data_IF_385977420838
#
_entry.id   IF_385977420838
#
_cell.length_a   1.000
_cell.length_b   1.000
_cell.length_c   1.000
_cell.angle_alpha   90.00
_cell.angle_beta   90.00
_cell.angle_gamma   90.00
#
_symmetry.space_group_name_H-M   'P 1'
#
loop_
_entity.id
_entity.type
_entity.pdbx_description
1 polymer ?
#
# COMPACT_ATOMS: atom_id res chain seq x y z
N UNK A 1 23.15 82.55 26.89
CA UNK A 1 23.21 80.89 26.61
C UNK A 1 22.00 80.02 27.40
N UNK A 2 21.13 80.18 28.27
CA UNK A 2 20.71 79.92 28.77
C UNK A 2 19.70 79.30 28.14
N UNK A 3 19.03 80.26 27.74
CA UNK A 3 17.44 79.85 26.68
C UNK A 3 18.03 78.76 25.80
N UNK A 4 19.19 78.49 25.09
CA UNK A 4 19.33 77.50 24.35
C UNK A 4 19.33 76.01 24.94
N UNK A 5 19.83 76.34 25.96
CA UNK A 5 19.58 75.37 26.98
C UNK A 5 18.88 74.54 27.22
N UNK A 6 17.26 75.39 27.38
CA UNK A 6 16.35 74.81 27.95
C UNK A 6 15.57 74.52 27.04
N UNK A 7 15.80 75.33 25.29
CA UNK A 7 14.98 74.05 24.14
C UNK A 7 15.37 72.93 23.71
N UNK A 8 16.72 72.86 23.67
CA UNK A 8 17.26 71.44 23.86
C UNK A 8 16.66 70.63 25.07
N UNK A 9 16.65 70.79 25.76
CA UNK A 9 16.69 69.89 27.30
C UNK A 9 14.66 69.45 26.52
N UNK A 10 13.83 70.27 26.97
CA UNK A 10 12.38 70.56 26.13
C UNK A 10 12.38 69.31 24.75
N UNK A 11 13.37 69.16 23.87
CA UNK A 11 12.95 68.59 22.71
C UNK A 11 13.74 67.05 23.31
N UNK A 12 14.58 67.20 24.06
CA UNK A 12 15.16 65.94 24.42
C UNK A 12 13.98 64.89 25.65
N UNK A 13 13.30 65.45 26.58
CA UNK A 13 12.47 64.87 27.04
C UNK A 13 10.77 64.77 26.06
N UNK A 14 10.87 65.55 25.38
CA UNK A 14 9.77 65.15 24.10
C UNK A 14 10.39 63.63 23.30
N UNK A 15 11.22 63.82 23.16
CA UNK A 15 11.97 62.79 22.16
C UNK A 15 11.79 61.61 22.85
N UNK A 16 12.42 61.21 24.24
CA UNK A 16 12.06 60.32 25.41
C UNK A 16 10.85 60.26 25.68
N UNK A 17 9.73 60.92 26.05
CA UNK A 17 8.41 60.41 25.86
C UNK A 17 8.08 60.10 24.96
N UNK A 18 8.16 60.43 23.44
CA UNK A 18 7.35 59.65 22.37
C UNK A 18 8.16 58.40 22.14
N UNK A 19 9.35 58.37 22.33
CA UNK A 19 9.77 56.66 22.84
C UNK A 19 9.67 55.80 23.55
N UNK A 20 9.15 56.40 25.05
CA UNK A 20 8.92 55.47 25.65
C UNK A 20 7.35 55.26 25.60
N UNK A 21 6.66 56.03 25.15
CA UNK A 21 4.93 55.77 24.54
C UNK A 21 4.66 55.11 23.95
N UNK A 22 5.73 54.95 22.85
CA UNK A 22 5.57 53.80 21.47
C UNK A 22 6.45 52.54 22.10
N UNK A 23 7.19 52.47 23.05
CA UNK A 23 7.48 51.33 23.26
C UNK A 23 6.61 50.72 24.37
N UNK A 24 6.27 51.26 25.28
CA UNK A 24 4.60 50.95 26.26
C UNK A 24 3.55 50.39 25.44
N UNK A 25 2.99 51.07 24.61
CA UNK A 25 1.93 50.71 23.56
C UNK A 25 2.50 49.68 23.05
N UNK A 26 3.74 48.81 22.49
CA UNK A 26 4.54 47.94 21.48
C UNK A 26 4.20 46.47 22.98
N UNK A 27 4.40 46.74 23.90
CA UNK A 27 4.72 46.14 25.39
C UNK A 27 3.18 45.15 25.64
N UNK A 28 2.24 45.63 25.59
CA UNK A 28 1.02 45.44 25.85
C UNK A 28 0.67 44.24 24.69
N UNK A 29 1.08 44.10 23.05
CA UNK A 29 0.64 43.64 22.16
C UNK A 29 1.67 42.38 22.16
N UNK A 30 2.72 42.43 22.84
CA UNK A 30 3.76 41.37 22.45
C UNK A 30 3.24 40.07 23.00
N UNK A 31 2.97 39.80 24.52
CA UNK A 31 2.25 38.78 25.24
C UNK A 31 0.85 38.10 23.99
N UNK A 32 0.20 38.55 23.46
CA UNK A 32 -0.99 38.26 22.74
C UNK A 32 -0.27 37.89 21.46
N UNK A 33 0.68 38.40 21.15
CA UNK A 33 0.51 37.94 19.79
C UNK A 33 1.53 36.37 19.82
N UNK A 34 2.51 36.73 21.11
CA UNK A 34 3.54 35.42 21.45
C UNK A 34 2.28 34.32 21.28
N UNK A 35 1.50 34.62 22.63
CA UNK A 35 0.21 33.69 22.44
C UNK A 35 -0.63 33.54 21.72
N UNK A 36 -0.56 33.77 20.41
CA UNK A 36 -1.30 33.62 19.17
C UNK A 36 -0.58 32.56 18.78
N UNK A 37 0.58 32.89 18.61
CA UNK A 37 2.00 32.64 17.65
C UNK A 37 1.94 30.76 18.24
N UNK A 38 2.21 31.11 19.45
CA UNK A 38 2.44 29.26 20.43
C UNK A 38 1.25 28.66 20.05
N UNK A 39 0.06 29.17 20.39
CA UNK A 39 -1.49 28.43 20.46
C UNK A 39 -1.42 27.59 18.56
N UNK A 40 -1.43 28.56 17.61
CA UNK A 40 -0.78 28.55 16.05
C UNK A 40 -0.04 27.37 15.85
N UNK A 41 1.15 27.30 16.50
CA UNK A 41 2.08 26.22 16.67
C UNK A 41 1.86 25.16 17.03
N UNK A 42 1.37 25.44 18.54
CA UNK A 42 0.69 23.70 19.28
C UNK A 42 -0.79 22.88 17.92
N UNK A 43 -1.55 23.62 17.98
CA UNK A 43 -2.60 23.00 17.34
C UNK A 43 -2.26 22.55 15.85
N UNK A 44 -1.28 22.97 15.23
CA UNK A 44 -0.71 22.34 14.18
C UNK A 44 0.04 20.65 14.15
N UNK A 45 0.80 20.72 15.45
CA UNK A 45 1.55 20.20 15.97
C UNK A 45 0.25 18.85 16.63
N UNK A 46 -0.75 19.10 16.92
CA UNK A 46 -1.96 18.49 16.95
C UNK A 46 -2.46 17.60 16.37
N UNK A 47 -3.02 18.95 15.18
CA UNK A 47 -2.99 18.49 13.63
C UNK A 47 -2.58 17.34 13.00
N UNK A 48 -1.26 17.73 13.02
CA UNK A 48 -0.16 16.27 12.85
C UNK A 48 -0.34 15.11 13.25
N UNK A 49 0.05 15.16 14.73
CA UNK A 49 0.20 13.91 15.21
C UNK A 49 -1.48 13.26 15.24
N UNK A 50 -2.44 13.51 15.08
CA UNK A 50 -3.60 13.53 14.77
C UNK A 50 -4.25 12.60 13.36
N UNK A 51 -3.39 13.06 12.21
CA UNK A 51 -3.36 12.79 10.93
C UNK A 51 -2.72 11.49 10.87
N UNK A 52 -0.95 11.08 12.03
CA UNK A 52 -0.46 10.56 12.21
C UNK A 52 -0.96 9.20 12.68
N UNK A 53 -1.89 9.45 13.67
CA UNK A 53 -2.81 8.30 14.24
C UNK A 53 -4.04 7.71 13.84
N UNK A 54 -4.32 8.53 12.79
CA UNK A 54 -5.40 8.08 11.80
C UNK A 54 -4.16 6.84 10.82
N UNK A 55 -3.50 7.40 10.16
CA UNK A 55 -2.91 6.51 9.49
C UNK A 55 -2.58 5.45 10.36
N UNK A 56 -1.84 5.22 11.31
CA UNK A 56 -1.47 4.30 12.16
C UNK A 56 -2.87 3.29 12.38
N UNK A 57 -4.05 3.51 12.25
CA UNK A 57 -5.33 3.39 12.55
C UNK A 57 -5.58 2.30 11.46
N UNK A 58 -5.17 3.12 10.13
CA UNK A 58 -5.40 2.43 8.59
C UNK A 58 -4.34 1.45 8.46
N UNK A 59 -3.17 1.17 8.41
CA UNK A 59 -2.30 0.41 8.97
C UNK A 59 -2.49 -0.75 9.38
N UNK A 60 -3.00 -0.50 10.41
CA UNK A 60 -3.13 -1.89 11.51
C UNK A 60 -4.87 -2.71 11.26
N UNK A 61 -5.36 -1.86 10.35
CA UNK A 61 -6.63 -2.43 9.55
C UNK A 61 -7.67 -2.25 10.95
N UNK A 62 -7.36 -1.47 12.10
CA UNK A 62 -8.15 -0.56 13.05
C UNK A 62 -9.70 -0.33 12.36
N UNK A 63 -10.00 0.85 10.89
CA UNK A 63 -10.93 0.87 10.84
C UNK A 63 -11.21 0.39 9.31
N UNK A 64 -12.05 -0.47 8.85
CA UNK A 64 -12.76 -0.53 7.63
C UNK A 64 -12.97 0.49 6.96
N UNK A 65 -12.96 0.85 5.84
CA UNK A 65 -13.32 1.89 4.48
C UNK A 65 -14.02 1.23 3.61
N UNK A 66 -14.96 1.50 3.82
CA UNK A 66 -15.84 0.94 2.29
C UNK A 66 -16.43 2.53 1.95
N UNK A 67 -17.72 2.22 0.83
CA UNK A 67 -18.04 3.71 0.28
C UNK A 67 -18.30 4.21 1.14
N UNK A 68 -18.19 5.46 1.20
CA UNK A 68 -18.94 6.69 2.29
C UNK A 68 -18.01 7.16 3.56
N UNK A 69 -18.69 7.77 4.08
CA UNK A 69 -17.73 8.69 5.23
C UNK A 69 -17.78 8.03 6.94
N UNK A 70 -16.88 7.76 6.91
CA UNK A 70 -16.54 7.16 8.72
C UNK A 70 -16.45 7.95 9.17
N UNK A 71 -16.52 8.25 10.15
CA UNK A 71 -16.37 8.84 11.39
C UNK A 71 -15.96 8.46 12.96
N UNK A 72 -14.85 8.79 13.80
CA UNK A 72 -14.16 8.42 14.32
C UNK A 72 -14.41 9.52 15.14
N UNK A 73 -15.05 9.64 16.79
CA UNK A 73 -15.22 10.40 17.33
C UNK A 73 -14.67 10.34 19.01
N UNK A 74 -14.26 11.14 20.15
CA UNK A 74 -13.27 11.06 21.05
C UNK A 74 -14.15 11.71 22.08
N UNK A 75 -14.33 11.54 23.39
CA UNK A 75 -15.06 12.27 24.45
C UNK A 75 -13.64 12.47 25.08
N UNK A 76 -12.47 12.38 25.26
CA UNK A 76 -11.48 12.57 25.97
C UNK A 76 -9.52 12.45 25.44
N UNK A 77 -9.94 12.34 24.11
CA UNK A 77 -8.41 11.92 23.57
C UNK A 77 -7.36 13.02 23.47
N UNK A 78 -6.92 12.80 24.95
CA UNK A 78 -5.89 14.56 25.12
C UNK A 78 -4.52 13.88 23.94
N UNK A 79 -4.09 15.21 23.79
CA UNK A 79 -2.88 14.96 23.10
C UNK A 79 -1.79 16.58 23.20
N UNK A 80 -0.56 16.31 23.97
CA UNK A 80 -0.12 18.17 24.41
C UNK A 80 -1.45 18.82 25.22
N UNK A 81 -1.17 20.05 24.70
CA UNK A 81 -2.03 20.83 25.33
C UNK A 81 -3.21 20.82 24.52
N UNK A 82 -3.86 20.07 24.14
CA UNK A 82 -5.58 20.00 23.69
C UNK A 82 -5.81 17.91 23.37
N UNK A 83 -6.99 18.11 22.96
CA UNK A 83 -7.40 16.98 22.61
C UNK A 83 -7.67 17.08 20.89
N UNK A 84 -7.74 15.36 20.50
CA UNK A 84 -8.42 15.04 19.36
C UNK A 84 -9.79 14.90 19.58
N UNK A 85 -10.75 15.80 18.86
CA UNK A 85 -12.35 15.31 18.88
C UNK A 85 -13.04 14.67 18.06
N UNK A 86 -12.39 14.61 16.74
CA UNK A 86 -13.08 13.71 15.64
C UNK A 86 -11.68 13.46 14.29
N UNK A 87 -12.10 11.75 13.92
CA UNK A 87 -11.21 11.94 12.86
C UNK A 87 -12.25 11.43 11.91
N UNK A 88 -11.92 11.35 10.49
CA UNK A 88 -12.78 11.77 9.40
C UNK A 88 -12.31 10.99 7.96
N UNK A 89 -12.41 9.83 7.50
CA UNK A 89 -12.26 8.97 6.90
C UNK A 89 -13.00 9.15 5.86
N UNK A 90 -12.81 9.26 4.45
CA UNK A 90 -14.02 9.47 3.33
C UNK A 90 -13.11 9.04 2.10
N UNK A 91 -13.77 8.23 1.43
CA UNK A 91 -13.36 7.43 0.41
C UNK A 91 -13.97 7.61 -0.99
N UNK A 92 -13.99 8.78 -1.52
CA UNK A 92 -14.41 9.35 -2.74
C UNK A 92 -14.31 8.34 -4.17
N UNK A 93 -12.92 7.68 -4.10
CA UNK A 93 -12.92 6.55 -5.07
C UNK A 93 -12.35 5.66 -4.72
N UNK A 94 -12.23 4.35 -5.23
CA UNK A 94 -11.71 3.18 -4.57
C UNK A 94 -10.20 3.63 -4.44
N UNK A 95 -9.19 4.33 -4.89
CA UNK A 95 -8.13 4.37 -4.51
C UNK A 95 -7.40 5.51 -3.79
N UNK A 96 -8.26 6.76 -3.15
CA UNK A 96 -7.65 7.63 -2.39
C UNK A 96 -8.98 8.02 -1.31
N UNK A 97 -7.94 8.01 -0.11
CA UNK A 97 -9.02 8.10 1.56
C UNK A 97 -8.33 10.09 1.95
N UNK A 98 -9.16 10.61 1.55
CA UNK A 98 -9.28 11.62 2.60
C UNK A 98 -9.34 11.37 3.73
N UNK A 99 -8.41 11.65 4.65
CA UNK A 99 -8.19 11.71 5.77
C UNK A 99 -8.58 13.42 6.76
N UNK A 100 -9.52 13.84 7.70
CA UNK A 100 -9.92 15.31 8.19
C UNK A 100 -9.37 14.76 9.78
N UNK A 101 -8.76 15.38 10.33
CA UNK A 101 -8.87 15.40 11.79
C UNK A 101 -8.81 16.84 12.39
N UNK A 102 -10.03 16.48 13.20
CA UNK A 102 -10.78 17.57 14.35
C UNK A 102 -10.08 17.56 15.08
N UNK A 103 -9.12 18.96 15.84
CA UNK A 103 -8.72 19.07 16.71
C UNK A 103 -9.01 20.45 17.30
N UNK A 104 -8.91 20.19 19.20
CA UNK A 104 -8.77 21.49 19.86
C UNK A 104 -7.94 21.89 20.47
N UNK A 105 -7.16 22.87 20.81
CA UNK A 105 -5.81 23.31 21.84
C UNK A 105 -6.64 24.35 22.57
N UNK A 106 -6.42 24.27 24.20
CA UNK A 106 -6.47 25.83 24.97
C UNK A 106 -4.84 25.61 25.66
N UNK A 107 -4.86 27.38 25.79
CA UNK A 107 -3.44 27.90 26.14
C UNK A 107 -3.98 28.99 26.98
N UNK A 108 -4.16 29.21 28.51
CA UNK A 108 -3.93 30.36 29.16
C UNK A 108 -5.17 31.20 28.96
N UNK A 109 -6.97 29.72 28.70
CA UNK A 109 -8.01 30.69 28.55
C UNK A 109 -8.43 30.67 27.50
N UNK A 110 -7.23 30.54 26.33
CA UNK A 110 -8.02 30.71 24.98
C UNK A 110 -7.73 29.53 23.67
N UNK A 111 -9.05 29.17 23.61
CA UNK A 111 -9.02 27.87 22.82
C UNK A 111 -9.14 28.01 21.30
N UNK A 112 -9.09 27.27 20.69
CA UNK A 112 -8.98 26.95 19.67
C UNK A 112 -9.13 25.80 18.62
N UNK A 113 -10.01 25.94 17.54
CA UNK A 113 -10.46 24.90 16.87
C UNK A 113 -9.47 24.33 15.19
N UNK A 114 -9.13 23.57 15.18
CA UNK A 114 -8.37 23.45 13.72
C UNK A 114 -9.16 22.05 12.92
N UNK A 115 -8.29 22.59 12.04
CA UNK A 115 -8.73 21.37 10.94
C UNK A 115 -7.39 20.70 9.98
N UNK A 116 -6.49 19.72 10.31
CA UNK A 116 -5.70 19.01 9.45
C UNK A 116 -6.68 17.99 8.15
N UNK A 117 -5.41 17.86 7.57
CA UNK A 117 -6.32 16.90 6.46
C UNK A 117 -5.29 16.45 5.62
N UNK A 118 -5.23 15.30 5.19
CA UNK A 118 -4.30 14.25 4.68
C UNK A 118 -5.14 13.65 3.31
N UNK A 119 -4.43 12.99 2.48
CA UNK A 119 -5.05 12.65 1.26
C UNK A 119 -3.98 11.07 1.23
N UNK A 120 -4.29 10.22 1.43
CA UNK A 120 -4.01 9.07 0.90
C UNK A 120 -4.12 8.03 -0.35
N UNK A 121 -3.24 7.52 -0.86
CA UNK A 121 -3.30 6.94 -1.94
C UNK A 121 -3.50 5.04 -1.17
N UNK A 122 -4.52 4.67 -1.13
CA UNK A 122 -4.53 3.16 -1.07
C UNK A 122 -4.90 2.55 -2.54
N UNK A 123 -3.96 1.55 -3.06
CA UNK A 123 -4.17 1.21 -4.11
C UNK A 123 -5.04 -0.42 -3.27
N UNK A 124 -7.02 -0.04 -3.38
CA UNK A 124 -7.52 -0.56 -2.89
C UNK A 124 -7.32 -2.48 -3.74
N UNK A 125 -7.36 -3.38 -3.01
CA UNK A 125 -6.28 -4.77 -2.53
C UNK A 125 -8.27 -4.97 -3.82
N UNK A 126 -8.08 -5.79 -4.55
CA UNK A 126 -9.13 -6.38 -5.46
C UNK A 126 -8.97 -7.67 -4.52
N UNK A 127 -9.84 -7.35 -3.76
CA UNK A 127 -10.55 -8.34 -2.72
C UNK A 127 -11.21 -9.60 -2.81
N UNK A 128 -11.31 -9.81 -4.37
CA UNK A 128 -11.83 -10.96 -4.84
C UNK A 128 -11.45 -11.04 -5.93
N UNK A 129 -10.87 -12.66 -6.17
CA UNK A 129 -9.93 -13.30 -7.28
C UNK A 129 -11.57 -13.38 -8.59
N UNK A 130 -12.32 -12.17 -8.98
CA UNK A 130 -13.10 -11.53 -9.66
C UNK A 130 -12.57 -12.13 -11.03
N UNK A 131 -11.44 -12.40 -11.18
CA UNK A 131 -10.59 -12.74 -12.34
C UNK A 131 -10.20 -14.01 -12.70
N UNK A 132 -9.59 -14.94 -11.52
CA UNK A 132 -9.20 -16.16 -11.13
C UNK A 132 -10.16 -17.08 -11.12
N UNK A 133 -10.84 -17.45 -12.16
CA UNK A 133 -11.97 -18.75 -12.47
C UNK A 133 -11.56 -20.05 -12.94
N UNK A 134 -10.48 -19.75 -13.22
CA UNK A 134 -9.96 -21.12 -14.15
C UNK A 134 -8.86 -21.79 -13.55
N UNK A 135 -8.87 -23.02 -13.28
CA UNK A 135 -7.41 -23.63 -13.06
C UNK A 135 -6.21 -23.31 -13.91
N UNK A 136 -6.43 -23.04 -15.21
CA UNK A 136 -5.40 -22.92 -16.27
C UNK A 136 -5.91 -21.48 -17.10
N UNK A 137 -5.09 -20.66 -17.51
CA UNK A 137 -5.44 -19.66 -17.79
C UNK A 137 -4.35 -19.36 -19.24
N UNK A 138 -3.93 -19.41 -20.03
CA UNK A 138 -3.30 -19.17 -20.95
C UNK A 138 -3.61 -18.03 -22.29
N UNK A 139 -2.16 -17.32 -22.24
CA UNK A 139 -2.46 -16.58 -23.74
C UNK A 139 -1.98 -17.02 -25.48
N UNK A 140 -1.68 -18.46 -24.85
CA UNK A 140 -1.26 -19.03 -26.45
C UNK A 140 -1.80 -20.51 -25.88
N UNK A 141 -1.06 -21.62 -26.71
CA UNK A 141 -1.85 -22.81 -27.04
C UNK A 141 -0.88 -23.47 -26.08
N UNK A 142 -2.12 -24.16 -25.25
CA UNK A 142 -1.39 -25.61 -24.53
C UNK A 142 -1.91 -26.74 -25.12
N UNK A 143 -1.19 -27.69 -24.74
CA UNK A 143 -1.56 -29.31 -25.51
C UNK A 143 -1.54 -29.88 -24.03
N UNK A 144 -2.84 -30.84 -23.82
CA UNK A 144 -2.74 -31.23 -22.61
C UNK A 144 -2.82 -32.90 -23.06
N UNK A 145 -1.96 -33.82 -22.37
CA UNK A 145 -1.88 -35.15 -23.09
C UNK A 145 -1.73 -35.47 -21.91
N UNK A 146 -1.83 -37.13 -21.94
CA UNK A 146 -1.28 -38.14 -20.74
C UNK A 146 -2.73 -38.50 -20.26
N UNK A 147 -2.47 -38.80 -18.98
CA UNK A 147 -3.25 -38.91 -17.79
C UNK A 147 -3.55 -38.21 -16.93
N UNK A 148 -3.13 -36.72 -17.46
CA UNK A 148 -3.30 -35.42 -16.55
C UNK A 148 -5.18 -35.77 -15.75
N UNK A 149 -4.70 -35.11 -14.67
CA UNK A 149 -6.10 -34.94 -14.22
C UNK A 149 -6.52 -33.14 -13.69
N UNK A 150 -7.62 -33.03 -14.48
CA UNK A 150 -7.38 -31.30 -14.09
C UNK A 150 -9.21 -31.16 -13.80
N UNK A 151 -9.08 -30.59 -12.74
CA UNK A 151 -10.01 -30.25 -11.87
C UNK A 151 -10.74 -28.94 -12.15
N UNK A 152 -11.55 -28.50 -13.14
CA UNK A 152 -11.47 -26.83 -13.10
C UNK A 152 -11.70 -26.48 -14.82
N UNK A 153 -11.85 -25.14 -14.88
CA UNK A 153 -11.99 -24.82 -16.11
C UNK A 153 -10.53 -24.41 -16.73
N UNK A 154 -10.37 -24.78 -18.61
CA UNK A 154 -8.93 -24.46 -18.88
C UNK A 154 -9.47 -23.43 -19.76
N UNK A 155 -9.31 -22.21 -20.30
CA UNK A 155 -9.26 -21.34 -20.75
C UNK A 155 -8.11 -20.74 -21.67
N UNK A 156 -8.00 -21.39 -23.31
CA UNK A 156 -7.18 -21.43 -23.87
C UNK A 156 -7.21 -20.16 -24.78
N UNK A 157 -7.00 -19.83 -25.44
CA UNK A 157 -6.90 -18.55 -26.99
C UNK A 157 -8.12 -18.00 -27.08
N UNK A 158 -7.92 -16.48 -27.22
CA UNK A 158 -8.60 -14.97 -26.52
C UNK A 158 -9.16 -14.56 -25.82
N UNK A 159 -8.50 -14.61 -24.28
CA UNK A 159 -8.41 -14.13 -23.26
C UNK A 159 -7.04 -13.62 -23.09
N UNK A 160 -7.32 -12.00 -23.37
CA UNK A 160 -6.17 -11.30 -22.58
C UNK A 160 -5.93 -10.70 -21.32
N UNK A 161 -5.51 -11.69 -20.61
CA UNK A 161 -5.61 -11.45 -19.37
C UNK A 161 -4.29 -10.49 -18.81
N UNK A 162 -4.41 -9.35 -18.31
CA UNK A 162 -3.79 -8.53 -17.89
C UNK A 162 -3.42 -8.73 -16.53
N UNK A 163 -1.75 -8.70 -16.04
CA UNK A 163 -1.53 -9.20 -14.34
C UNK A 163 -1.44 -8.13 -13.55
N UNK A 164 -2.05 -6.74 -13.96
CA UNK A 164 -2.62 -5.81 -13.66
C UNK A 164 -4.24 -6.00 -13.04
N UNK A 165 -5.18 -6.24 -14.04
CA UNK A 165 -6.61 -6.66 -13.67
C UNK A 165 -6.63 -7.45 -12.60
N UNK A 166 -5.84 -8.68 -12.47
CA UNK A 166 -5.97 -9.92 -11.91
C UNK A 166 -5.20 -9.56 -10.24
N UNK A 167 -4.30 -8.87 -10.27
CA UNK A 167 -3.53 -8.79 -9.23
C UNK A 167 -3.88 -7.31 -8.16
N UNK A 168 -4.27 -6.30 -9.54
CA UNK A 168 -4.75 -5.01 -8.52
C UNK A 168 -3.38 -4.09 -8.61
N UNK A 169 -2.11 -4.72 -9.32
CA UNK A 169 -0.55 -4.16 -8.94
C UNK A 169 -0.10 -4.48 -10.30
N UNK A 170 0.77 -3.86 -10.55
CA UNK A 170 1.77 -3.87 -12.08
C UNK A 170 2.69 -5.09 -11.70
N UNK A 171 3.09 -5.86 -12.81
CA UNK A 171 4.49 -6.55 -12.47
C UNK A 171 5.69 -6.11 -11.57
N UNK A 172 5.99 -4.69 -12.07
CA UNK A 172 6.95 -4.04 -11.59
C UNK A 172 6.36 -3.90 -10.23
N UNK A 173 5.41 -3.49 -9.53
CA UNK A 173 5.00 -3.17 -8.26
C UNK A 173 5.29 -5.10 -7.45
N UNK A 174 4.78 -5.94 -8.17
CA UNK A 174 4.99 -6.79 -7.08
C UNK A 174 6.54 -8.10 -7.15
N UNK A 175 7.25 -7.31 -8.00
CA UNK A 175 8.24 -7.88 -8.34
C UNK A 175 9.46 -7.23 -7.06
N UNK A 176 9.07 -5.68 -7.15
CA UNK A 176 9.44 -4.85 -6.13
C UNK A 176 9.25 -4.98 -4.64
N UNK A 177 7.93 -5.45 -4.45
CA UNK A 177 7.29 -5.89 -2.88
C UNK A 177 7.42 -7.47 -3.09
N UNK A 178 8.16 -8.58 -3.83
CA UNK A 178 7.85 -9.84 -3.43
C UNK A 178 8.93 -10.10 -2.27
N UNK A 179 8.19 -11.16 -1.46
CA UNK A 179 8.77 -11.75 -0.29
C UNK A 179 10.56 -12.43 -0.39
N UNK A 180 10.01 -13.20 -1.75
CA UNK A 180 11.39 -13.84 -2.10
C UNK A 180 11.47 -13.44 -3.81
N UNK A 181 12.91 -12.72 -3.97
CA UNK A 181 13.04 -12.13 -5.30
C UNK A 181 14.62 -13.23 -5.82
N UNK A 182 14.29 -14.04 -6.69
CA UNK A 182 15.87 -14.86 -6.81
C UNK A 182 15.65 -14.31 -8.70
N UNK A 183 17.20 -14.05 -8.61
CA UNK A 183 17.81 -14.19 -9.96
C UNK A 183 18.72 -15.37 -10.28
N UNK A 184 18.52 -16.36 -11.62
CA UNK A 184 18.53 -17.52 -11.99
C UNK A 184 18.91 -18.37 -10.65
N UNK A 185 17.53 -18.59 -10.03
CA UNK A 185 18.02 -19.47 -8.74
C UNK A 185 18.39 -20.89 -9.47
N UNK A 186 18.79 -21.52 -8.26
CA UNK A 186 19.13 -23.43 -8.58
C UNK A 186 17.85 -23.95 -8.36
N UNK A 187 17.31 -25.05 -9.61
CA UNK A 187 16.03 -26.03 -9.58
C UNK A 187 16.02 -26.08 -7.68
N UNK A 188 14.76 -26.44 -8.01
CA UNK A 188 14.18 -26.54 -6.51
C UNK A 188 14.14 -25.67 -5.55
N UNK A 189 14.02 -24.33 -6.05
CA UNK A 189 14.49 -23.13 -5.22
C UNK A 189 13.57 -23.11 -3.87
N UNK A 190 13.75 -22.86 -3.00
CA UNK A 190 13.05 -22.69 -1.63
C UNK A 190 13.33 -22.05 -0.83
N UNK A 191 12.98 -21.12 -0.23
CA UNK A 191 11.48 -21.14 0.28
C UNK A 191 10.63 -20.30 -0.93
N UNK A 192 9.53 -20.38 -0.80
CA UNK A 192 8.58 -20.34 -2.03
C UNK A 192 7.07 -20.49 -0.95
N UNK A 193 6.77 -19.24 -0.70
CA UNK A 193 5.80 -18.92 0.23
C UNK A 193 5.00 -17.09 0.03
N UNK A 194 4.33 -16.95 0.18
CA UNK A 194 3.66 -15.23 0.21
C UNK A 194 3.93 -14.92 -1.40
N UNK A 195 4.89 -14.03 -1.42
CA UNK A 195 5.12 -13.59 -2.91
C UNK A 195 6.32 -13.93 -2.76
N UNK A 196 6.75 -14.66 -3.45
CA UNK A 196 7.76 -15.46 -4.93
C UNK A 196 8.26 -14.87 -6.20
N UNK A 197 8.92 -14.26 -6.51
CA UNK A 197 9.50 -13.82 -8.33
C UNK A 197 10.84 -14.47 -8.71
N UNK A 198 10.65 -15.20 -9.09
CA UNK A 198 11.71 -15.92 -9.76
C UNK A 198 12.32 -14.76 -11.40
N UNK A 199 13.51 -14.20 -11.55
CA UNK A 199 14.15 -14.13 -12.95
C UNK A 199 14.61 -14.98 -13.37
N UNK A 200 14.52 -15.25 -14.71
CA UNK A 200 15.82 -15.97 -15.26
C UNK A 200 15.82 -15.16 -16.54
N UNK A 201 17.38 -15.12 -16.34
CA UNK A 201 18.20 -14.25 -17.73
C UNK A 201 19.01 -15.26 -18.23
N UNK A 202 18.68 -15.26 -20.05
CA UNK A 202 19.08 -15.75 -20.93
C UNK A 202 18.96 -17.33 -21.02
N UNK A 203 17.35 -17.69 -21.75
CA UNK A 203 16.82 -18.76 -22.41
C UNK A 203 17.17 -20.25 -21.14
N UNK A 204 16.96 -20.01 -19.74
CA UNK A 204 17.44 -20.38 -18.41
C UNK A 204 15.92 -21.47 -18.50
N UNK A 205 15.91 -22.40 -18.21
CA UNK A 205 14.55 -23.29 -17.37
C UNK A 205 14.67 -23.15 -15.96
N UNK A 206 13.20 -22.84 -15.07
CA UNK A 206 13.49 -23.02 -13.70
C UNK A 206 13.26 -24.93 -13.44
N UNK A 207 13.77 -25.43 -13.31
CA UNK A 207 13.09 -27.04 -12.75
C UNK A 207 12.48 -27.81 -11.26
N UNK A 208 11.65 -27.54 -11.38
CA UNK A 208 11.24 -28.78 -10.03
C UNK A 208 10.79 -29.74 -10.46
N UNK A 209 11.42 -31.08 -9.88
CA UNK A 209 11.66 -32.07 -10.24
C UNK A 209 11.84 -33.06 -8.68
N UNK A 210 12.22 -32.64 -8.01
CA UNK A 210 12.18 -33.25 -6.31
C UNK A 210 10.56 -33.31 -5.83
N UNK A 211 10.01 -34.72 -6.43
CA UNK A 211 8.68 -35.16 -5.30
C UNK A 211 8.23 -34.35 -3.58
N UNK A 212 9.64 -33.55 -3.24
CA UNK A 212 9.10 -33.39 -1.58
C UNK A 212 9.19 -31.71 -1.70
N UNK A 213 9.48 -31.13 -2.93
CA UNK A 213 9.24 -29.68 -2.96
C UNK A 213 7.48 -28.98 -2.69
N UNK A 214 7.74 -28.51 -1.28
CA UNK A 214 6.44 -28.12 -1.39
C UNK A 214 6.74 -26.33 -1.44
N UNK A 215 5.78 -25.85 -2.46
CA UNK A 215 5.67 -24.14 -2.57
C UNK A 215 4.32 -23.78 -2.04
N UNK A 216 4.11 -22.82 -1.62
CA UNK A 216 2.40 -22.09 -1.69
C UNK A 216 2.34 -20.49 -1.96
N UNK A 217 1.27 -20.08 -2.03
CA UNK A 217 1.29 -18.58 -2.30
C UNK A 217 0.85 -18.12 -3.91
N UNK A 218 2.01 -16.91 -4.40
CA UNK A 218 1.81 -16.39 -5.50
C UNK A 218 3.24 -16.92 -5.85
N UNK A 219 3.88 -17.57 -6.42
CA UNK A 219 4.71 -18.04 -7.45
C UNK A 219 4.64 -16.94 -9.25
N UNK A 220 5.43 -15.89 -9.25
CA UNK A 220 5.82 -15.32 -10.60
C UNK A 220 7.25 -15.57 -11.04
N UNK A 221 7.11 -16.60 -12.11
CA UNK A 221 8.37 -16.89 -13.12
C UNK A 221 8.15 -16.35 -14.64
N UNK A 222 9.52 -14.75 -14.36
CA UNK A 222 10.07 -14.52 -15.52
C UNK A 222 11.22 -14.88 -16.23
N UNK A 223 10.24 -15.96 -17.53
CA UNK A 223 10.93 -17.12 -18.32
C UNK A 223 10.52 -18.72 -17.95
N UNK A 224 10.84 -19.56 -18.59
CA UNK A 224 10.38 -20.64 -18.84
C UNK A 224 10.68 -21.82 -17.58
N UNK A 225 9.30 -22.34 -17.23
CA UNK A 225 8.84 -23.36 -16.05
C UNK A 225 9.04 -24.62 -16.91
N UNK A 226 9.24 -25.67 -16.17
CA UNK A 226 9.00 -26.99 -15.96
C UNK A 226 8.83 -27.22 -14.38
N UNK A 227 7.82 -27.96 -14.28
CA UNK A 227 7.31 -28.98 -13.17
C UNK A 227 7.17 -30.18 -13.67
N UNK A 228 7.66 -31.56 -12.30
CA UNK A 228 7.84 -32.55 -13.01
C UNK A 228 7.23 -33.47 -11.73
N UNK A 229 7.84 -32.88 -10.47
CA UNK A 229 7.33 -33.60 -9.34
C UNK A 229 6.90 -32.04 -8.30
N UNK A 230 6.68 -32.19 -6.97
CA UNK A 230 6.39 -31.86 -6.28
C UNK A 230 4.95 -31.22 -6.09
N UNK A 231 4.70 -30.05 -4.50
CA UNK A 231 3.01 -29.90 -4.71
C UNK A 231 2.74 -28.23 -4.73
N UNK A 232 2.52 -27.41 -5.01
CA UNK A 232 2.19 -26.26 -5.32
C UNK A 232 0.36 -25.96 -4.70
N UNK A 233 0.73 -24.93 -3.54
CA UNK A 233 -0.84 -24.59 -3.44
C UNK A 233 -0.35 -22.46 -3.41
N UNK A 234 -1.53 -22.43 -4.15
CA UNK A 234 -1.84 -21.21 -4.64
C UNK A 234 -1.82 -20.60 -6.07
N UNK A 235 -1.26 -19.18 -6.43
CA UNK A 235 -1.37 -18.79 -7.86
C UNK A 235 0.26 -19.15 -8.53
N UNK A 236 0.22 -20.00 -9.61
CA UNK A 236 1.39 -19.78 -10.17
C UNK A 236 1.52 -19.07 -11.99
N UNK A 237 2.09 -18.40 -12.00
CA UNK A 237 2.10 -17.09 -12.78
C UNK A 237 3.60 -17.27 -13.57
N UNK A 238 3.38 -17.82 -15.03
CA UNK A 238 4.63 -18.56 -15.41
C UNK A 238 4.89 -16.83 -17.22
N UNK A 239 5.97 -16.27 -17.26
CA UNK A 239 6.13 -15.38 -18.32
C UNK A 239 6.79 -15.89 -18.94
N UNK A 240 6.24 -16.83 -19.82
CA UNK A 240 7.16 -17.69 -20.64
C UNK A 240 6.52 -19.13 -21.07
N UNK A 241 7.66 -20.32 -21.95
CA UNK A 241 6.79 -21.10 -21.51
C UNK A 241 6.58 -22.49 -20.53
N UNK A 242 5.73 -22.88 -20.35
CA UNK A 242 5.34 -23.74 -19.08
C UNK A 242 5.14 -25.18 -19.76
N UNK A 243 5.92 -26.13 -18.80
CA UNK A 243 5.85 -27.33 -19.14
C UNK A 243 5.19 -28.44 -17.68
N UNK A 244 4.52 -28.80 -17.63
CA UNK A 244 4.42 -29.92 -16.35
C UNK A 244 4.17 -31.06 -17.32
N UNK A 245 5.13 -31.97 -16.53
CA UNK A 245 5.34 -33.56 -16.95
C UNK A 245 5.41 -33.88 -15.50
N UNK A 246 5.09 -35.86 -15.73
CA UNK A 246 5.61 -36.23 -14.49
C UNK A 246 3.82 -36.32 -13.33
N UNK A 247 4.48 -36.16 -12.58
CA UNK A 247 3.59 -36.35 -11.17
C UNK A 247 3.17 -35.15 -9.98
N UNK A 248 3.61 -34.17 -10.69
CA UNK A 248 3.46 -32.84 -9.54
C UNK A 248 1.51 -33.03 -9.47
N UNK A 249 1.51 -31.92 -7.98
CA UNK A 249 0.24 -31.51 -7.99
C UNK A 249 0.06 -29.74 -7.30
N UNK A 250 -0.67 -29.65 -8.26
CA UNK A 250 -1.17 -28.29 -8.08
C UNK A 250 -2.57 -27.57 -7.28
N UNK A 251 -2.54 -26.87 -6.43
CA UNK A 251 -4.27 -27.00 -5.65
C UNK A 251 -3.88 -25.52 -6.21
N UNK A 252 -4.80 -24.56 -7.03
CA UNK A 252 -5.15 -23.18 -7.18
C UNK A 252 -5.41 -23.26 -8.38
N UNK A 253 -4.30 -22.26 -9.23
CA UNK A 253 -4.64 -21.86 -10.27
C UNK A 253 -3.18 -21.15 -11.21
N UNK A 254 -3.03 -21.92 -12.36
CA UNK A 254 -2.05 -21.26 -13.44
C UNK A 254 -2.21 -20.45 -14.51
N UNK A 255 -1.55 -19.66 -14.23
CA UNK A 255 -1.28 -18.05 -15.06
C UNK A 255 -0.16 -18.86 -16.08
N UNK A 256 -0.11 -18.50 -17.50
CA UNK A 256 0.92 -18.56 -18.47
C UNK A 256 0.72 -17.78 -19.95
N UNK A 257 1.94 -16.85 -19.29
CA UNK A 257 2.00 -15.92 -19.99
C UNK A 257 2.96 -15.98 -21.38
N UNK A 258 2.46 -16.78 -22.53
CA UNK A 258 3.69 -17.36 -23.52
C UNK A 258 3.81 -16.19 -24.53
N UNK A 259 5.53 -16.05 -24.58
CA UNK A 259 5.86 -15.68 -25.99
C UNK A 259 5.21 -15.81 -27.54
N UNK A 260 4.16 -15.63 -27.96
CA UNK A 260 3.69 -16.19 -29.76
C UNK A 260 3.09 -17.62 -29.98
N UNK A 261 2.61 -17.80 -30.97
CA UNK A 261 1.90 -19.02 -31.56
C UNK A 261 2.61 -20.12 -31.72
N UNK A 262 4.80 -19.84 -31.11
CA UNK A 262 5.35 -20.91 -32.09
C UNK A 262 5.39 -22.03 -30.88
N UNK A 263 5.76 -21.69 -29.95
CA UNK A 263 6.26 -22.50 -28.12
C UNK A 263 4.89 -22.62 -28.03
N UNK A 264 4.36 -24.06 -27.81
CA UNK A 264 2.86 -24.27 -27.00
C UNK A 264 3.81 -25.13 -26.01
N UNK A 265 2.86 -24.50 -24.58
CA UNK A 265 3.02 -24.98 -23.24
C UNK A 265 2.12 -26.73 -23.11
N UNK A 266 2.68 -27.29 -22.84
CA UNK A 266 2.69 -28.86 -22.72
C UNK A 266 2.10 -29.31 -20.72
N UNK A 267 1.27 -29.92 -21.34
CA UNK A 267 0.76 -30.64 -19.83
C UNK A 267 0.62 -32.15 -20.38
N UNK A 268 1.52 -32.91 -19.33
CA UNK A 268 1.23 -34.57 -20.08
C UNK A 268 2.14 -35.40 -18.88
N UNK A 269 1.68 -36.50 -18.80
CA UNK A 269 2.31 -37.62 -17.77
C UNK A 269 1.01 -37.84 -16.60
N UNK A 270 0.81 -37.71 -15.60
CA UNK A 270 -0.43 -37.43 -14.55
C UNK A 270 -0.37 -36.67 -13.35
N UNK A 271 -0.17 -35.27 -13.92
CA UNK A 271 -0.14 -34.22 -13.50
C UNK A 271 -1.56 -33.58 -12.73
N UNK A 272 -1.29 -33.30 -11.32
CA UNK A 272 -3.48 -32.92 -11.13
C UNK A 272 -2.98 -31.42 -10.76
N UNK A 273 -4.05 -30.98 -11.55
CA UNK A 273 -4.12 -29.45 -11.53
C UNK A 273 -5.66 -29.45 -10.95
N UNK A 274 -5.52 -28.71 -9.86
CA UNK A 274 -7.26 -28.60 -9.05
C UNK A 274 -7.36 -26.99 -8.73
N UNK A 275 -8.72 -26.62 -9.57
CA UNK A 275 -8.91 -24.98 -9.05
C UNK A 275 -9.52 -25.31 -7.57
N UNK A 276 -8.85 -24.78 -6.56
CA UNK A 276 -9.30 -24.02 -5.49
C UNK A 276 -9.32 -22.54 -5.01
N UNK A 277 -10.51 -21.96 -5.04
CA UNK A 277 -10.61 -20.87 -4.74
C UNK A 277 -10.61 -20.69 -3.43
N UNK A 278 -10.84 -21.53 -2.32
CA UNK A 278 -10.40 -21.13 -0.92
C UNK A 278 -8.61 -21.08 -1.44
N UNK A 279 -7.88 -21.84 -1.71
CA UNK A 279 -6.56 -21.32 -1.68
C UNK A 279 -6.24 -20.33 -2.50
N UNK A 280 -6.75 -19.79 -3.68
CA UNK A 280 -6.35 -18.47 -4.48
C UNK A 280 -7.09 -17.39 -3.59
N UNK A 281 -8.01 -17.97 -2.71
CA UNK A 281 -8.60 -16.19 -1.96
C UNK A 281 -7.53 -16.09 -0.76
N UNK A 282 -7.52 -16.90 0.04
CA UNK A 282 -6.10 -16.69 1.18
C UNK A 282 -5.08 -17.03 0.78
N UNK A 283 -4.06 -16.99 -0.46
CA UNK A 283 -3.43 -16.62 -1.25
C UNK A 283 -3.25 -15.07 -1.21
N UNK A 284 -3.78 -14.65 -1.76
CA UNK A 284 -4.54 -12.99 -1.92
C UNK A 284 -4.72 -12.09 -0.89
N UNK A 285 -5.35 -13.01 0.82
CA UNK A 285 -5.00 -12.53 1.77
C UNK A 285 -3.73 -12.56 2.75
N UNK A 286 -3.33 -13.48 2.28
CA UNK A 286 -2.07 -13.75 2.84
C UNK A 286 -0.62 -13.10 2.35
N UNK A 287 -0.75 -12.83 0.85
CA UNK A 287 0.45 -12.38 0.06
C UNK A 287 0.33 -11.23 -0.30
N UNK A 288 -0.86 -10.81 -0.22
CA UNK A 288 -1.18 -9.20 -0.91
C UNK A 288 -1.87 -8.28 0.28
N UNK A 289 -2.23 -9.04 1.37
CA UNK A 289 -3.11 -8.37 2.65
C UNK A 289 -1.99 -7.66 3.21
N UNK A 290 -1.58 -6.35 2.51
CA UNK A 290 -1.10 -5.09 3.38
C UNK A 290 -1.02 -4.33 2.12
N UNK A 291 -2.13 -3.41 3.16
CA UNK A 291 -2.64 -2.12 2.42
C UNK A 291 -1.74 -1.14 2.21
N UNK A 292 -0.70 -0.79 1.43
CA UNK A 292 0.44 0.23 1.02
C UNK A 292 -0.78 1.54 1.01
N UNK A 293 -0.50 2.19 1.85
CA UNK A 293 -1.04 3.12 1.92
C UNK A 293 0.34 4.42 2.18
N UNK A 294 0.06 5.17 0.62
CA UNK A 294 1.06 6.37 0.45
C UNK A 294 0.30 7.36 1.04
N UNK A 295 1.00 8.47 1.36
CA UNK A 295 0.56 9.54 1.48
C UNK A 295 1.25 10.94 0.50
N UNK A 296 -0.31 10.91 -0.37
CA UNK A 296 -0.28 11.86 -1.38
C UNK A 296 -0.20 13.49 -1.36
N UNK A 297 -0.63 13.83 -0.75
CA UNK A 297 -0.97 15.19 -0.05
C UNK A 297 -1.42 15.52 1.42
N UNK A 298 -0.71 16.87 2.02
CA UNK A 298 -0.88 16.73 3.31
C UNK A 298 -1.23 18.45 3.31
N UNK A 299 -2.20 18.59 4.14
CA UNK A 299 -2.82 19.86 4.28
C UNK A 299 -2.81 20.17 5.83
N UNK A 300 -2.04 21.26 6.36
CA UNK A 300 -2.52 22.26 7.57
C UNK A 300 -3.04 23.49 7.50
#
# INVERSE_FOLDING_TARGET
MGRIVMIYLIFIALFVATLMFSVFNRSETVPDTMIKDELNSEINRIGTYALNYAMKELRNNSITIGEGLVTQRFTDFKVLHGAIDSIRYYSPTLDTITVTAHVFCRISDQEKYHQSKMIIGYKPMLVSPDGVENAITTDGLIEIKGSSDIEGTVSEQDTTFVFADIFGYTKNEIKNSATHYYVDPENNKLPVDNVTWMELVYNQVIKISDNNWIGSGILIVNGDFHMSGGSFDGILWVIGNCMISGNPHIEGALFIEGESDIDTSTITGNPIVNFNSGAVSQTYALSLGGSDYQILAWYE
#
